data_IF_722308934851
#
_entry.id   IF_722308934851
#
_cell.length_a   1.000
_cell.length_b   1.000
_cell.length_c   1.000
_cell.angle_alpha   90.00
_cell.angle_beta   90.00
_cell.angle_gamma   90.00
#
_symmetry.space_group_name_H-M   'P 1'
#
loop_
_entity.id
_entity.type
_entity.pdbx_description
1 polymer ?
#
# COMPACT_ATOMS: atom_id res chain seq x y z
N UNK A 1 42.87 61.93 -2.50
CA UNK A 1 42.56 60.58 -2.84
C UNK A 1 41.40 60.05 -3.56
N UNK A 2 41.64 59.59 -4.56
CA UNK A 2 40.31 58.75 -6.09
C UNK A 2 41.34 58.25 -6.93
N UNK A 3 40.97 56.79 -6.22
CA UNK A 3 41.16 55.76 -6.84
C UNK A 3 39.74 55.02 -7.81
N UNK A 4 40.25 55.31 -8.76
CA UNK A 4 38.47 54.69 -9.58
C UNK A 4 38.52 53.26 -10.16
N UNK A 5 38.05 52.33 -9.70
CA UNK A 5 37.70 51.17 -10.11
C UNK A 5 36.98 51.04 -11.27
N UNK A 6 38.13 50.92 -12.60
CA UNK A 6 37.50 50.93 -13.81
C UNK A 6 36.60 49.04 -13.90
N UNK A 7 35.65 49.70 -14.63
CA UNK A 7 34.21 49.26 -15.29
C UNK A 7 34.57 47.24 -15.53
N UNK A 8 33.87 46.57 -14.81
CA UNK A 8 33.80 45.28 -15.40
C UNK A 8 32.90 45.47 -16.91
N UNK A 9 34.22 44.73 -17.74
CA UNK A 9 34.13 44.11 -19.06
C UNK A 9 32.49 43.11 -19.14
N UNK A 10 31.62 43.63 -19.80
CA UNK A 10 30.79 43.17 -20.25
C UNK A 10 31.04 42.21 -21.83
N UNK A 11 31.42 41.14 -20.92
CA UNK A 11 32.01 40.39 -22.41
C UNK A 11 30.68 39.39 -22.65
N UNK A 12 31.01 40.08 -24.77
CA UNK A 12 29.49 39.98 -24.92
C UNK A 12 29.32 38.39 -25.14
N UNK A 13 28.41 37.55 -25.42
CA UNK A 13 27.43 36.00 -25.59
C UNK A 13 28.50 35.99 -27.06
N UNK A 14 29.07 34.53 -27.32
CA UNK A 14 29.16 34.60 -29.02
C UNK A 14 28.25 34.05 -29.88
N UNK A 15 27.56 33.99 -30.57
CA UNK A 15 26.75 32.90 -31.26
C UNK A 15 26.61 32.12 -31.69
N UNK A 16 28.20 31.45 -31.37
CA UNK A 16 28.73 29.75 -32.00
C UNK A 16 28.35 29.31 -30.13
N UNK A 17 28.58 29.99 -28.99
CA UNK A 17 28.44 29.92 -27.73
C UNK A 17 27.21 29.62 -27.58
N UNK A 18 26.04 30.27 -27.75
CA UNK A 18 24.39 29.54 -27.99
C UNK A 18 24.16 28.61 -29.00
N UNK A 19 25.11 28.43 -30.13
CA UNK A 19 24.33 27.64 -30.97
C UNK A 19 25.01 26.06 -30.35
N UNK A 20 26.06 25.89 -29.69
CA UNK A 20 26.55 24.40 -29.36
C UNK A 20 26.19 24.29 -27.97
N UNK A 21 25.80 25.08 -27.39
CA UNK A 21 24.80 25.16 -25.90
C UNK A 21 23.74 24.75 -26.34
N UNK A 22 22.76 24.90 -27.65
CA UNK A 22 21.19 24.12 -27.73
C UNK A 22 21.34 23.29 -28.23
N UNK A 23 22.58 22.87 -28.91
CA UNK A 23 22.46 21.15 -29.74
C UNK A 23 23.08 20.94 -28.12
N UNK A 24 23.80 20.82 -27.49
CA UNK A 24 24.50 19.95 -26.20
C UNK A 24 22.68 20.03 -25.73
N UNK A 25 22.48 20.87 -24.80
CA UNK A 25 21.01 20.93 -24.40
C UNK A 25 19.42 19.74 -25.39
N UNK A 26 19.83 19.86 -26.38
CA UNK A 26 18.72 19.05 -27.71
C UNK A 26 19.15 17.31 -27.24
N UNK A 27 20.64 17.19 -27.25
CA UNK A 27 21.10 16.06 -27.42
C UNK A 27 20.85 15.62 -25.82
N UNK A 28 20.93 15.91 -25.08
CA UNK A 28 20.84 15.80 -23.74
C UNK A 28 19.32 15.81 -23.20
N UNK A 29 18.38 16.48 -23.89
CA UNK A 29 16.76 16.55 -23.44
C UNK A 29 16.18 14.92 -23.96
N UNK A 30 17.01 14.73 -25.31
CA UNK A 30 16.52 13.12 -25.60
C UNK A 30 16.55 12.17 -25.57
N UNK A 31 17.95 12.17 -23.99
CA UNK A 31 18.25 10.95 -24.08
C UNK A 31 17.64 11.00 -22.63
N UNK A 32 17.62 12.37 -21.74
CA UNK A 32 17.03 12.24 -20.24
C UNK A 32 15.16 12.13 -20.03
N UNK A 33 14.51 12.88 -20.86
CA UNK A 33 13.15 12.93 -21.04
C UNK A 33 12.43 11.16 -21.13
N UNK A 34 12.89 10.58 -22.14
CA UNK A 34 11.97 9.03 -21.51
C UNK A 34 12.68 8.42 -20.26
N UNK A 35 13.67 8.55 -19.78
CA UNK A 35 14.23 7.59 -18.43
C UNK A 35 13.51 8.21 -17.48
N UNK A 36 13.14 9.40 -17.64
CA UNK A 36 12.73 9.83 -16.50
C UNK A 36 11.28 9.46 -16.27
N UNK A 37 10.21 9.42 -17.78
CA UNK A 37 9.29 9.43 -17.60
C UNK A 37 8.75 8.09 -17.20
N UNK A 38 9.96 6.79 -17.45
CA UNK A 38 9.96 5.28 -17.15
C UNK A 38 9.79 5.09 -15.42
N UNK A 39 10.47 5.99 -14.97
CA UNK A 39 10.76 6.19 -13.35
C UNK A 39 9.55 6.71 -12.74
N UNK A 40 8.75 7.75 -13.07
CA UNK A 40 7.51 8.61 -12.32
C UNK A 40 6.34 6.93 -12.27
N UNK A 41 6.44 6.51 -13.68
CA UNK A 41 5.20 5.23 -12.72
C UNK A 41 5.77 3.80 -13.17
N UNK A 42 7.07 3.38 -12.42
CA UNK A 42 7.96 2.42 -11.82
C UNK A 42 6.79 1.73 -10.45
N UNK A 43 5.97 0.86 -10.82
CA UNK A 43 5.52 0.54 -10.00
C UNK A 43 6.23 -0.40 -8.81
N UNK A 44 6.27 0.14 -7.42
CA UNK A 44 7.20 -0.43 -6.22
C UNK A 44 6.59 -0.87 -5.62
N UNK A 45 6.86 -2.81 -5.52
CA UNK A 45 6.47 -3.89 -5.13
C UNK A 45 7.20 -3.91 -3.22
N UNK A 46 8.05 -3.14 -3.10
CA UNK A 46 8.89 -3.11 -1.69
C UNK A 46 7.71 -1.99 -1.32
N UNK A 47 7.14 -0.70 -1.98
CA UNK A 47 6.38 0.27 -1.01
C UNK A 47 5.14 -0.83 -0.54
N UNK A 48 4.44 -1.20 -1.56
CA UNK A 48 3.42 -2.13 -1.24
C UNK A 48 3.48 -3.33 0.22
N UNK A 49 4.62 -3.79 -0.11
CA UNK A 49 5.25 -4.46 1.29
C UNK A 49 5.04 -3.79 2.54
N UNK A 50 5.93 -2.54 2.34
CA UNK A 50 5.81 -2.20 3.36
C UNK A 50 4.34 -0.67 4.12
N UNK A 51 3.69 -1.01 3.31
CA UNK A 51 2.26 -0.44 3.67
C UNK A 51 1.34 -1.57 4.10
N UNK A 52 1.78 -2.67 3.58
CA UNK A 52 1.01 -3.81 4.27
C UNK A 52 1.62 -4.59 5.87
N UNK A 53 2.86 -4.24 5.69
CA UNK A 53 3.32 -4.62 7.10
C UNK A 53 2.87 -3.44 7.96
N UNK A 54 2.86 -1.71 7.95
CA UNK A 54 2.07 -1.00 8.73
C UNK A 54 0.90 -1.19 9.10
N UNK A 55 -0.11 -1.65 8.38
CA UNK A 55 -1.75 -1.94 8.38
C UNK A 55 -1.34 -3.51 9.69
N UNK A 56 -0.62 -4.31 9.12
CA UNK A 56 -0.52 -5.24 10.30
C UNK A 56 -0.23 -4.80 11.73
N UNK A 57 0.70 -4.03 11.56
CA UNK A 57 0.77 -3.62 13.00
C UNK A 57 -0.16 -2.92 13.61
N UNK A 58 -0.55 -1.76 12.84
CA UNK A 58 -1.56 -1.80 13.06
C UNK A 58 -2.91 -2.46 13.71
N UNK A 59 -3.09 -3.35 12.89
CA UNK A 59 -4.60 -4.48 13.51
C UNK A 59 -3.63 -5.23 14.71
N UNK A 60 -2.35 -5.28 14.84
CA UNK A 60 -1.76 -5.77 16.24
C UNK A 60 -2.32 -5.21 17.12
N UNK A 61 -2.15 -3.68 17.60
CA UNK A 61 -2.22 -2.93 18.06
C UNK A 61 -3.06 -2.21 18.84
N UNK A 62 -4.25 -2.33 17.50
CA UNK A 62 -5.08 -2.24 17.88
C UNK A 62 -6.40 -3.38 19.10
N UNK A 63 -5.92 -4.91 18.47
CA UNK A 63 -5.93 -6.20 19.12
C UNK A 63 -5.52 -6.18 20.50
N UNK A 64 -4.17 -5.42 20.78
CA UNK A 64 -4.32 -5.43 22.35
C UNK A 64 -4.67 -4.02 23.05
N UNK A 65 -5.37 -3.22 22.63
CA UNK A 65 -5.72 -2.03 23.12
C UNK A 65 -7.58 -2.64 23.39
N UNK A 66 -8.14 -3.04 21.98
CA UNK A 66 -9.62 -2.95 22.29
C UNK A 66 -10.00 -4.71 22.23
N UNK A 67 -9.39 -5.32 23.18
CA UNK A 67 -9.26 -6.74 23.87
C UNK A 67 -10.64 -6.87 24.15
N UNK A 68 -11.37 -8.59 23.38
CA UNK A 68 -10.34 -9.33 22.83
C UNK A 68 -10.79 -9.48 21.22
N UNK A 69 -11.28 -7.82 20.51
CA UNK A 69 -11.87 -8.04 19.29
C UNK A 69 -10.54 -7.59 18.32
N UNK A 70 -11.16 -7.42 17.22
CA UNK A 70 -10.39 -7.28 15.80
C UNK A 70 -10.92 -6.07 15.20
N UNK A 71 -10.02 -5.74 14.11
CA UNK A 71 -10.94 -4.42 13.30
C UNK A 71 -11.48 -5.07 12.18
N UNK A 72 -13.20 -4.73 11.99
CA UNK A 72 -13.60 -5.30 10.38
C UNK A 72 -13.18 -4.40 9.30
N UNK A 73 -12.59 -3.29 9.57
CA UNK A 73 -12.25 -2.44 8.62
C UNK A 73 -10.73 -1.78 8.70
N UNK A 74 -10.63 -0.95 7.87
CA UNK A 74 -9.01 -0.15 7.92
C UNK A 74 -9.55 1.49 8.38
N UNK A 75 -11.13 2.01 8.85
CA UNK A 75 -11.41 2.65 9.81
C UNK A 75 -11.73 2.69 11.00
N UNK A 76 -11.75 1.40 11.62
CA UNK A 76 -11.07 1.21 13.22
C UNK A 76 -9.89 1.65 13.11
N UNK A 77 -8.45 1.46 12.64
CA UNK A 77 -7.51 1.54 12.47
C UNK A 77 -7.11 3.08 12.63
N UNK A 78 -7.88 3.91 11.76
CA UNK A 78 -7.91 5.38 11.66
C UNK A 78 -8.23 6.07 12.40
N UNK A 79 -9.61 6.00 12.07
CA UNK A 79 -10.76 6.48 13.06
C UNK A 79 -10.81 6.25 14.55
N UNK A 80 -11.42 6.85 15.47
CA UNK A 80 -11.83 6.25 16.70
C UNK A 80 -13.39 5.23 16.43
N UNK A 81 -13.36 4.46 16.51
CA UNK A 81 -14.70 3.22 17.06
C UNK A 81 -15.53 3.87 17.54
N UNK A 82 -16.54 3.41 17.23
CA UNK A 82 -18.31 3.81 17.67
C UNK A 82 -18.81 2.45 17.96
N UNK A 83 -20.31 2.27 18.79
CA UNK A 83 -21.07 1.49 19.20
C UNK A 83 -21.51 0.83 17.60
N UNK A 84 -21.83 1.21 16.51
CA UNK A 84 -22.42 1.03 15.46
C UNK A 84 -21.21 0.28 14.59
N UNK A 85 -19.82 0.44 14.55
CA UNK A 85 -18.92 -0.34 14.06
C UNK A 85 -18.40 -1.70 14.77
N UNK A 86 -18.59 -2.73 13.28
CA UNK A 86 -18.61 -3.93 13.64
C UNK A 86 -16.90 -4.68 13.67
N UNK A 87 -16.42 -5.56 14.50
CA UNK A 87 -15.26 -6.34 14.42
C UNK A 87 -15.32 -6.97 13.25
N UNK A 88 -14.14 -7.77 12.94
CA UNK A 88 -14.27 -9.11 12.09
C UNK A 88 -15.11 -10.48 12.18
N UNK A 89 -15.90 -10.42 13.03
CA UNK A 89 -16.80 -11.31 13.75
C UNK A 89 -17.90 -10.86 13.39
N UNK A 90 -18.40 -9.36 12.74
CA UNK A 90 -19.66 -9.06 12.57
C UNK A 90 -20.23 -8.99 13.63
N UNK A 91 -19.41 -8.28 14.98
CA UNK A 91 -19.96 -7.89 16.41
C UNK A 91 -19.90 -6.46 16.44
N UNK A 92 -20.58 -5.94 17.27
CA UNK A 92 -20.75 -4.49 17.56
C UNK A 92 -19.64 -4.39 19.04
N UNK A 93 -19.12 -3.02 18.36
CA UNK A 93 -17.96 -2.84 19.97
C UNK A 93 -18.65 -1.94 20.59
N UNK A 94 -18.53 -2.71 22.07
CA UNK A 94 -18.96 -2.72 23.14
C UNK A 94 -18.33 -1.60 24.16
N UNK A 95 -17.30 -1.63 24.16
CA UNK A 95 -16.33 -0.55 24.72
C UNK A 95 -15.26 -0.08 23.51
N UNK A 96 -16.08 1.06 23.43
CA UNK A 96 -15.42 2.16 22.38
C UNK A 96 -14.57 3.24 22.91
N UNK A 97 -14.12 3.42 24.15
CA UNK A 97 -13.55 3.93 24.99
C UNK A 97 -12.01 2.96 25.07
N UNK A 98 -11.65 1.91 24.91
CA UNK A 98 -10.53 0.86 24.54
C UNK A 98 -9.71 1.56 23.61
N UNK A 99 -10.28 1.95 22.40
CA UNK A 99 -9.79 2.78 21.39
C UNK A 99 -8.88 3.94 21.86
N UNK A 100 -7.34 4.02 21.58
CA UNK A 100 -5.95 4.81 21.87
C UNK A 100 -5.77 5.39 20.84
N UNK A 101 -5.92 5.63 19.67
CA UNK A 101 -5.40 6.62 18.70
C UNK A 101 -4.99 5.90 17.23
N UNK A 102 -5.42 6.60 16.11
CA UNK A 102 -5.02 6.33 14.87
C UNK A 102 -3.65 5.24 14.69
N UNK A 103 -4.25 3.81 14.25
CA UNK A 103 -3.55 2.68 14.49
C UNK A 103 -2.54 2.51 12.79
N UNK A 104 -3.14 3.22 12.04
CA UNK A 104 -2.38 3.41 10.80
C UNK A 104 -2.75 4.85 10.30
N UNK A 105 -1.11 5.47 9.77
CA UNK A 105 -1.15 6.71 9.51
C UNK A 105 -1.78 7.40 8.01
N UNK A 106 -2.37 6.28 7.53
CA UNK A 106 -3.50 6.88 6.81
C UNK A 106 -4.90 7.38 7.05
N UNK A 107 -5.09 8.28 5.69
CA UNK A 107 -6.34 8.76 5.75
C UNK A 107 -7.65 7.84 5.52
N UNK A 108 -8.63 7.54 6.41
CA UNK A 108 -9.25 6.75 5.90
C UNK A 108 -11.00 7.48 6.23
N UNK A 109 -11.41 7.52 5.09
CA UNK A 109 -12.92 8.08 5.50
C UNK A 109 -13.60 7.46 6.45
N UNK A 110 -14.39 8.01 7.48
CA UNK A 110 -14.57 7.16 8.37
C UNK A 110 -16.68 7.12 8.13
N UNK A 111 -16.99 5.31 8.17
CA UNK A 111 -17.88 5.25 8.07
C UNK A 111 -18.28 4.09 9.22
N UNK A 112 -19.54 4.51 9.79
CA UNK A 112 -20.08 3.95 10.87
C UNK A 112 -20.25 2.71 10.31
N UNK A 113 -20.43 1.74 11.02
CA UNK A 113 -20.97 0.16 10.67
C UNK A 113 -21.26 -0.54 9.54
N UNK A 114 -21.86 -1.17 8.88
CA UNK A 114 -21.86 -2.49 7.83
C UNK A 114 -21.81 -1.56 6.12
N UNK A 115 -21.89 -0.33 6.37
CA UNK A 115 -21.89 0.46 5.03
C UNK A 115 -20.33 0.05 4.23
N UNK A 116 -20.38 0.06 2.83
CA UNK A 116 -19.42 -0.07 2.18
C UNK A 116 -18.54 0.80 1.97
N UNK A 117 -17.67 0.99 2.51
CA UNK A 117 -16.05 2.02 2.63
C UNK A 117 -15.68 1.78 1.17
N UNK A 118 -15.26 2.58 0.94
CA UNK A 118 -14.69 3.12 -0.72
C UNK A 118 -13.09 2.25 -0.56
N UNK A 119 -12.70 1.66 -1.14
CA UNK A 119 -11.27 1.16 -1.86
C UNK A 119 -10.28 2.19 -1.49
N UNK A 120 -9.48 1.94 -0.56
CA UNK A 120 -8.65 2.67 0.01
C UNK A 120 -7.37 2.71 -1.24
N UNK A 121 -7.29 3.46 -2.52
CA UNK A 121 -6.18 3.40 -3.91
C UNK A 121 -5.08 3.12 -3.44
N UNK A 122 -3.98 2.17 -3.57
CA UNK A 122 -2.74 2.37 -3.10
C UNK A 122 -2.10 2.88 -3.44
N UNK A 123 -1.50 4.48 -2.94
CA UNK A 123 -0.04 4.88 -4.09
C UNK A 123 1.01 4.27 -4.28
N UNK A 124 0.90 2.93 -4.75
CA UNK A 124 1.77 2.09 -5.15
C UNK A 124 2.33 2.12 -6.54
N UNK A 125 2.20 2.98 -7.76
CA UNK A 125 2.04 3.15 -8.68
C UNK A 125 1.42 1.86 -9.65
N UNK A 126 0.69 0.71 -9.14
CA UNK A 126 -0.07 -0.24 -9.46
C UNK A 126 -1.53 -0.05 -9.27
N UNK A 127 -2.23 -0.34 -10.47
CA UNK A 127 -3.33 0.28 -10.50
C UNK A 127 -4.35 -0.58 -9.45
N UNK A 128 -3.74 -0.75 -8.28
CA UNK A 128 -4.23 -1.36 -7.05
C UNK A 128 -5.21 -0.63 -6.34
N UNK A 129 -5.70 -1.33 -5.44
CA UNK A 129 -6.21 -0.73 -4.16
C UNK A 129 -6.37 -1.60 -2.77
N UNK A 130 -6.42 -1.00 -2.05
CA UNK A 130 -6.32 -1.60 -0.35
C UNK A 130 -7.85 -2.03 0.26
N UNK A 131 -8.34 -2.76 -0.19
CA UNK A 131 -9.93 -2.84 0.06
C UNK A 131 -9.98 -2.19 1.53
N UNK A 132 -10.80 -1.25 1.98
CA UNK A 132 -10.89 -1.29 3.62
C UNK A 132 -11.58 -1.72 4.29
N UNK A 133 -12.67 -3.08 3.73
CA UNK A 133 -13.47 -3.82 4.40
C UNK A 133 -11.98 -5.14 4.83
N UNK A 134 -11.64 -5.98 5.99
CA UNK A 134 -10.85 -6.86 6.83
C UNK A 134 -11.17 -7.75 6.24
N UNK A 135 -10.74 -8.77 5.95
CA UNK A 135 -11.20 -10.47 6.34
C UNK A 135 -10.69 -11.34 6.93
N UNK A 136 -11.62 -12.38 7.66
CA UNK A 136 -11.40 -13.38 8.72
C UNK A 136 -10.85 -14.98 7.24
N UNK A 137 -9.64 -14.99 6.86
CA UNK A 137 -9.36 -16.46 6.51
C UNK A 137 -8.36 -17.36 7.05
N UNK A 138 -8.67 -18.41 6.39
CA UNK A 138 -8.38 -19.60 7.20
C UNK A 138 -6.85 -19.46 6.13
N UNK A 139 -5.78 -20.37 7.00
CA UNK A 139 -3.93 -20.78 6.16
C UNK A 139 -4.41 -21.82 5.41
N UNK A 140 -5.68 -22.80 5.36
CA UNK A 140 -5.49 -23.46 4.23
C UNK A 140 -5.65 -23.63 3.18
N UNK A 141 -4.97 -24.60 2.30
CA UNK A 141 -4.40 -24.26 0.67
C UNK A 141 -5.81 -25.23 0.32
N UNK A 142 -6.39 -24.09 -0.56
CA UNK A 142 -7.61 -24.78 -1.50
C UNK A 142 -8.16 -23.57 -2.54
N UNK A 143 -7.25 -24.10 -3.37
CA UNK A 143 -7.61 -22.81 -4.78
C UNK A 143 -9.18 -23.64 -5.55
N UNK A 144 -10.07 -23.20 -5.07
CA UNK A 144 -11.61 -22.49 -6.16
C UNK A 144 -12.32 -21.64 -5.15
N UNK A 145 -12.53 -20.57 -5.43
CA UNK A 145 -13.72 -19.71 -5.39
C UNK A 145 -13.68 -18.81 -4.07
N UNK A 146 -13.82 -17.84 -4.48
CA UNK A 146 -13.94 -16.65 -3.39
C UNK A 146 -13.56 -16.79 -2.05
N UNK A 147 -12.63 -16.08 -1.71
CA UNK A 147 -11.94 -15.35 -0.44
C UNK A 147 -11.84 -16.71 0.44
N UNK A 148 -11.27 -16.01 1.64
CA UNK A 148 -11.31 -16.60 3.30
C UNK A 148 -11.65 -17.72 3.63
N UNK A 149 -11.73 -19.10 3.10
CA UNK A 149 -12.36 -20.36 3.33
C UNK A 149 -12.59 -20.20 5.24
N UNK A 150 -13.47 -19.94 5.50
CA UNK A 150 -13.65 -20.53 7.21
C UNK A 150 -13.67 -22.02 7.26
N UNK A 151 -12.78 -22.47 7.52
CA UNK A 151 -12.01 -23.87 7.93
C UNK A 151 -11.86 -23.40 9.63
N UNK A 152 -12.29 -24.73 10.31
CA UNK A 152 -11.25 -25.23 11.17
C UNK A 152 -9.62 -24.99 11.52
N UNK A 153 -9.10 -24.77 10.48
CA UNK A 153 -7.77 -23.91 10.48
C UNK A 153 -7.45 -22.51 11.53
N UNK A 154 -6.10 -22.33 11.81
CA UNK A 154 -6.01 -21.08 12.38
C UNK A 154 -6.45 -20.39 11.10
N UNK A 155 -7.29 -18.78 11.71
CA UNK A 155 -7.74 -18.09 11.03
C UNK A 155 -7.00 -16.88 10.82
N UNK A 156 -7.29 -16.32 9.76
CA UNK A 156 -6.25 -15.12 10.03
C UNK A 156 -7.01 -13.62 9.88
N UNK A 157 -6.58 -12.35 10.30
CA UNK A 157 -6.92 -11.10 9.75
C UNK A 157 -6.50 -11.36 8.61
N UNK A 158 -6.77 -10.55 7.23
CA UNK A 158 -6.59 -10.34 6.04
C UNK A 158 -6.65 -9.05 5.49
N UNK A 159 -5.51 -8.30 4.95
CA UNK A 159 -5.59 -7.28 4.19
C UNK A 159 -6.09 -7.74 2.66
N UNK A 160 -7.13 -7.31 2.22
CA UNK A 160 -7.23 -7.64 0.54
C UNK A 160 -7.02 -6.83 -0.08
N UNK A 161 -6.50 -7.27 -1.26
CA UNK A 161 -5.99 -5.96 -2.46
C UNK A 161 -6.84 -6.21 -3.82
N UNK A 162 -7.51 -5.63 -4.28
CA UNK A 162 -8.09 -5.85 -5.71
C UNK A 162 -7.57 -5.00 -6.74
N UNK A 163 -7.48 -5.22 -7.87
CA UNK A 163 -6.50 -4.63 -9.02
C UNK A 163 -5.07 -4.71 -9.37
N UNK A 164 -4.59 -5.53 -8.83
CA UNK A 164 -3.69 -6.84 -8.93
C UNK A 164 -3.26 -7.30 -9.91
N UNK A 165 -2.88 -7.98 -11.20
CA UNK A 165 -2.87 -8.45 -11.74
C UNK A 165 -1.39 -9.28 -11.52
N UNK A 166 -1.72 -10.81 -12.30
CA UNK A 166 -0.84 -11.67 -12.29
C UNK A 166 1.07 -11.45 -11.77
N UNK A 167 1.86 -10.96 -12.74
CA UNK A 167 2.80 -10.44 -12.89
C UNK A 167 2.82 -9.19 -11.50
N UNK A 168 2.23 -8.26 -11.24
CA UNK A 168 2.06 -7.71 -10.14
C UNK A 168 2.34 -8.07 -8.69
N UNK A 169 1.14 -9.34 -8.98
CA UNK A 169 1.34 -9.96 -7.12
C UNK A 169 2.33 -10.56 -7.15
N UNK A 170 3.09 -11.15 -8.67
CA UNK A 170 4.32 -12.08 -7.72
C UNK A 170 5.50 -11.43 -7.69
N UNK A 171 5.65 -9.82 -8.43
CA UNK A 171 6.49 -9.03 -7.94
C UNK A 171 6.98 -8.78 -5.84
N UNK A 172 5.26 -8.43 -5.81
CA UNK A 172 5.02 -7.99 -4.44
C UNK A 172 5.22 -9.57 -3.64
N UNK A 173 4.83 -10.68 -3.93
CA UNK A 173 5.10 -11.82 -3.17
C UNK A 173 7.07 -12.18 -3.19
N UNK A 174 7.36 -11.95 -4.32
CA UNK A 174 8.73 -12.11 -3.77
C UNK A 174 9.65 -11.29 -3.40
N UNK A 175 9.11 -9.89 -2.82
CA UNK A 175 9.83 -9.36 -1.74
C UNK A 175 8.94 -9.97 -0.19
N UNK A 176 8.20 -10.41 -0.20
CA UNK A 176 6.98 -10.64 1.07
C UNK A 176 7.61 -12.01 1.40
N UNK A 177 7.84 -13.34 0.63
CA UNK A 177 7.89 -14.21 1.25
C UNK A 177 9.05 -15.08 -0.18
N UNK A 178 9.47 -14.26 -1.08
CA UNK A 178 10.61 -14.92 -1.26
C UNK A 178 10.13 -15.52 -2.83
N UNK A 179 11.61 -15.64 -3.55
CA UNK A 179 11.22 -16.12 -5.01
C UNK A 179 10.68 -17.78 -5.27
N UNK A 180 10.45 -18.10 -3.82
CA UNK A 180 10.23 -19.43 -3.91
C UNK A 180 8.97 -19.98 -4.31
N UNK A 181 7.69 -19.35 -4.50
CA UNK A 181 6.32 -19.52 -4.67
C UNK A 181 6.03 -19.04 -5.63
N UNK A 182 6.15 -19.59 -6.95
CA UNK A 182 5.93 -19.30 -8.62
C UNK A 182 4.68 -19.39 -8.92
N UNK A 183 3.99 -19.83 -8.08
CA UNK A 183 2.46 -20.54 -8.85
C UNK A 183 1.28 -19.53 -8.25
N UNK A 184 0.51 -19.41 -9.30
CA UNK A 184 -0.53 -18.48 -9.55
C UNK A 184 -2.03 -18.45 -8.32
N UNK A 185 -1.23 -19.09 -7.26
CA UNK A 185 -2.15 -19.26 -5.60
C UNK A 185 -0.98 -20.23 -4.62
N UNK A 186 -0.18 -18.55 -4.11
CA UNK A 186 0.76 -19.19 -2.63
C UNK A 186 -0.15 -20.29 -2.14
N UNK A 187 -0.01 -21.42 -1.84
CA UNK A 187 -0.18 -22.89 -0.86
C UNK A 187 0.97 -22.49 0.44
N UNK A 188 1.81 -21.56 0.14
CA UNK A 188 2.96 -21.64 1.13
C UNK A 188 3.14 -20.27 1.60
N UNK A 189 2.85 -19.38 2.42
CA UNK A 189 3.04 -17.80 2.11
C UNK A 189 2.38 -17.08 3.11
N UNK A 190 2.28 -15.87 3.38
CA UNK A 190 1.62 -14.54 3.88
C UNK A 190 1.07 -14.01 2.71
N UNK A 191 1.29 -14.38 1.24
CA UNK A 191 0.79 -13.42 0.40
C UNK A 191 0.28 -14.57 -0.15
N UNK A 192 -0.97 -14.59 -0.45
CA UNK A 192 -1.96 -15.31 -1.71
C UNK A 192 -2.68 -14.46 -2.61
N UNK A 193 -2.79 -15.34 -3.85
CA UNK A 193 -4.03 -14.41 -4.79
C UNK A 193 -5.00 -15.64 -5.57
N UNK A 194 -5.82 -15.39 -5.44
CA UNK A 194 -7.49 -15.68 -6.13
C UNK A 194 -7.72 -15.84 -7.46
N UNK A 195 -6.71 -14.85 -8.57
CA UNK A 195 -6.77 -14.57 -9.63
C UNK A 195 -7.82 -13.19 -10.01
N UNK A 196 -8.64 -12.68 -9.24
CA UNK A 196 -9.09 -11.31 -9.02
C UNK A 196 -8.43 -10.36 -7.93
N UNK A 197 -8.69 -11.16 -6.44
CA UNK A 197 -7.98 -10.34 -5.20
C UNK A 197 -6.49 -10.94 -5.12
N UNK A 198 -5.57 -9.93 -3.94
CA UNK A 198 -4.68 -10.84 -2.98
C UNK A 198 -5.23 -10.34 -1.97
N UNK A 199 -4.79 -11.48 -0.75
CA UNK A 199 -5.14 -11.82 0.37
C UNK A 199 -3.50 -11.70 0.97
N UNK A 200 -3.15 -10.57 2.04
CA UNK A 200 -2.44 -10.79 3.17
C UNK A 200 -2.72 -10.75 4.31
N UNK A 201 -1.96 -12.13 4.88
CA UNK A 201 -2.36 -13.24 5.97
C UNK A 201 -1.61 -12.18 7.12
N UNK A 202 -2.46 -11.43 7.73
CA UNK A 202 -1.54 -10.32 8.45
C UNK A 202 -1.64 -10.63 10.29
N UNK A 203 -2.26 -11.07 10.49
CA UNK A 203 -2.43 -11.17 11.72
C UNK A 203 -2.70 -12.71 12.25
N UNK A 204 -2.80 -13.85 13.13
CA UNK A 204 -3.90 -14.65 13.79
C UNK A 204 -4.47 -14.26 14.64
N UNK A 205 -5.81 -15.15 14.24
CA UNK A 205 -6.74 -14.74 14.91
C UNK A 205 -8.06 -16.16 15.60
N UNK A 206 -8.21 -16.13 16.53
CA UNK A 206 -9.19 -16.90 17.50
C UNK A 206 -10.69 -16.96 17.82
#
# INVERSE_FOLDING_TARGET
MKKAWNACLRAGFTLIEVLVTVVIIGVLAAVIIPAITNQIGAADPARVANDLANVRTGIETFSLNVRPRFPGDLDDLANPITPLDLDIKGVAYTDTTAWNGPYISATVPKVDGSAPLADIASNSGYKASILSRLASCSSAAGTTGVGCVLTTAPQFVTVQISGLDAPQFRAINDVLDGASDSLTASTTGKFRFDGTRAYFLATPYR
#
